data_IF_898116273566
#
_entry.id   IF_898116273566
#
_cell.length_a   1.000
_cell.length_b   1.000
_cell.length_c   1.000
_cell.angle_alpha   90.00
_cell.angle_beta   90.00
_cell.angle_gamma   90.00
#
_symmetry.space_group_name_H-M   'P 1'
#
loop_
_entity.id
_entity.type
_entity.pdbx_description
1 polymer ?
#
# COMPACT_ATOMS: atom_id res chain seq x y z
N UNK A 1 -12.03 -9.68 5.13
CA UNK A 1 -12.16 -9.09 4.41
C UNK A 1 -13.55 -8.31 3.62
N UNK A 2 -14.53 -8.23 4.33
CA UNK A 2 -15.27 -7.39 4.71
C UNK A 2 -15.89 -6.32 4.59
N UNK A 3 -14.92 -6.12 5.40
CA UNK A 3 -14.76 -3.70 5.07
C UNK A 3 -14.27 -3.66 3.97
N UNK A 4 -13.43 -4.57 3.14
CA UNK A 4 -13.19 -3.88 1.59
C UNK A 4 -14.60 -4.61 0.70
N UNK A 5 -15.08 -5.48 0.93
CA UNK A 5 -16.22 -5.53 -0.24
C UNK A 5 -17.88 -4.61 0.35
N UNK A 6 -17.70 -4.41 1.24
CA UNK A 6 -18.57 -3.17 2.22
C UNK A 6 -18.37 -2.12 1.52
N UNK A 7 -16.79 -1.24 1.13
CA UNK A 7 -16.30 -0.39 0.35
C UNK A 7 -16.88 -0.20 -1.36
N UNK A 8 -16.84 -1.69 -1.86
CA UNK A 8 -17.09 -2.11 -3.16
C UNK A 8 -18.60 -1.38 -3.07
N UNK A 9 -19.62 -2.23 -2.39
CA UNK A 9 -21.18 -2.03 -1.94
C UNK A 9 -21.35 -0.61 -2.33
N UNK A 10 -20.61 0.36 -1.43
CA UNK A 10 -20.92 1.31 -0.44
C UNK A 10 -20.85 2.98 -1.87
N UNK A 11 -19.46 2.22 -2.62
CA UNK A 11 -19.63 3.12 -4.38
C UNK A 11 -20.06 2.76 -5.55
N UNK A 12 -20.95 1.43 -5.02
CA UNK A 12 -21.65 1.24 -6.40
C UNK A 12 -23.00 1.92 -5.57
N UNK A 13 -23.72 1.93 -4.63
CA UNK A 13 -24.67 2.63 -4.07
C UNK A 13 -25.24 3.89 -4.04
N UNK A 14 -23.62 4.35 -3.71
CA UNK A 14 -23.62 5.85 -3.32
C UNK A 14 -22.69 6.63 -4.22
N UNK A 15 -21.76 5.89 -5.17
CA UNK A 15 -20.68 7.10 -6.23
C UNK A 15 -21.43 7.83 -6.66
N UNK A 16 -20.80 9.08 -6.49
CA UNK A 16 -21.69 9.88 -7.94
C UNK A 16 -20.48 9.62 -9.19
N UNK A 17 -20.94 10.29 -10.58
CA UNK A 17 -20.27 10.26 -11.58
C UNK A 17 -19.47 10.89 -12.03
N UNK A 18 -18.21 10.93 -12.07
CA UNK A 18 -17.18 11.73 -12.20
C UNK A 18 -16.20 11.26 -13.68
N UNK A 19 -16.04 12.57 -14.14
CA UNK A 19 -15.15 12.73 -15.42
C UNK A 19 -13.92 12.44 -14.74
N UNK A 20 -13.53 12.08 -15.40
CA UNK A 20 -11.55 11.86 -15.17
C UNK A 20 -10.40 11.76 -15.70
N UNK A 21 -9.27 12.04 -15.93
CA UNK A 21 -8.03 12.15 -16.59
C UNK A 21 -8.04 10.83 -18.10
N UNK A 22 -8.53 9.67 -17.31
CA UNK A 22 -8.39 9.27 -18.79
C UNK A 22 -9.72 8.80 -19.80
N UNK A 23 -10.72 9.75 -19.19
CA UNK A 23 -11.83 9.70 -20.08
C UNK A 23 -12.81 8.22 -19.63
N UNK A 24 -12.59 7.68 -19.06
CA UNK A 24 -13.45 6.45 -18.24
C UNK A 24 -14.70 6.54 -17.99
N UNK A 25 -14.44 7.92 -16.89
CA UNK A 25 -15.13 8.06 -16.07
C UNK A 25 -15.32 6.93 -14.75
N UNK A 26 -16.04 7.20 -13.33
CA UNK A 26 -15.89 6.57 -12.43
C UNK A 26 -17.19 7.20 -11.76
N UNK A 27 -17.30 6.05 -10.75
CA UNK A 27 -18.30 5.91 -9.38
C UNK A 27 -17.25 6.52 -8.53
N UNK A 28 -17.59 7.62 -8.12
CA UNK A 28 -16.58 7.87 -6.84
C UNK A 28 -17.42 8.47 -5.63
N UNK A 29 -16.71 8.14 -4.23
CA UNK A 29 -17.04 8.90 -2.99
C UNK A 29 -15.95 9.33 -2.23
N UNK A 30 -16.03 10.41 -1.65
CA UNK A 30 -15.09 11.33 -0.66
C UNK A 30 -15.08 11.09 0.50
N UNK A 31 -13.91 10.45 1.22
CA UNK A 31 -14.26 10.26 2.13
C UNK A 31 -14.13 8.83 2.30
N UNK A 32 -13.51 7.82 3.10
CA UNK A 32 -13.97 6.46 3.49
C UNK A 32 -12.88 5.76 4.47
N UNK A 33 -13.52 4.56 5.12
CA UNK A 33 -12.11 4.81 5.99
C UNK A 33 -12.72 2.77 6.47
N UNK A 34 -11.31 2.18 6.07
CA UNK A 34 -11.22 0.59 6.52
C UNK A 34 -10.55 0.19 7.83
N UNK A 35 -10.88 -0.27 8.51
CA UNK A 35 -9.66 -1.15 9.79
C UNK A 35 -9.58 -2.85 9.70
N UNK A 36 -7.81 -3.05 9.60
CA UNK A 36 -7.93 -4.14 9.53
C UNK A 36 -6.90 -4.73 10.91
N UNK A 37 -7.61 -5.40 11.60
CA UNK A 37 -6.87 -6.29 12.78
C UNK A 37 -5.97 -7.02 12.33
N UNK A 38 -4.50 -7.29 12.14
CA UNK A 38 -3.75 -8.31 11.62
C UNK A 38 -3.36 -9.23 12.37
N UNK A 39 -4.42 -9.11 13.99
CA UNK A 39 -4.38 -10.52 14.59
C UNK A 39 -5.29 -11.31 14.03
N UNK A 40 -6.37 -10.85 13.08
CA UNK A 40 -6.72 -11.75 12.58
C UNK A 40 -6.74 -12.52 11.53
N UNK A 41 -5.31 -12.24 10.87
CA UNK A 41 -4.83 -12.72 9.59
C UNK A 41 -4.19 -11.63 8.94
N UNK A 42 -3.56 -12.26 7.73
CA UNK A 42 -2.80 -11.42 6.40
C UNK A 42 -4.07 -10.58 5.94
N UNK A 43 -4.66 -9.22 5.55
CA UNK A 43 -5.36 -8.89 4.66
C UNK A 43 -5.06 -8.81 3.30
N UNK A 44 -5.03 -10.38 2.37
CA UNK A 44 -4.81 -10.27 1.28
C UNK A 44 -6.36 -11.01 1.04
N UNK A 45 -6.54 -10.30 -0.14
CA UNK A 45 -8.24 -10.42 -0.83
C UNK A 45 -8.44 -11.98 -1.09
N UNK A 46 -9.42 -12.62 -0.82
CA UNK A 46 -9.78 -14.29 -0.93
C UNK A 46 -10.91 -14.00 -1.86
N UNK A 47 -11.56 -12.64 -2.20
CA UNK A 47 -12.95 -12.95 -3.49
C UNK A 47 -12.38 -12.81 -4.64
N UNK A 48 -10.91 -12.62 -5.05
CA UNK A 48 -10.20 -13.02 -6.54
C UNK A 48 -8.70 -12.98 -5.88
N UNK A 49 -8.02 -13.66 -6.50
CA UNK A 49 -6.47 -14.27 -6.35
C UNK A 49 -5.88 -13.17 -6.74
N UNK A 50 -4.74 -12.11 -6.01
CA UNK A 50 -3.98 -11.26 -6.06
C UNK A 50 -2.42 -11.65 -6.60
N UNK A 51 -1.29 -11.39 -6.86
CA UNK A 51 -0.11 -11.48 -6.99
C UNK A 51 1.06 -11.24 -6.22
N UNK A 52 0.79 -11.62 -5.07
CA UNK A 52 1.68 -10.94 -3.76
C UNK A 52 3.06 -10.98 -4.22
N UNK A 53 3.73 -12.07 -5.34
CA UNK A 53 5.38 -11.15 -5.35
C UNK A 53 5.44 -9.92 -5.94
N UNK A 54 4.44 -9.46 -6.54
CA UNK A 54 4.47 -8.28 -6.94
C UNK A 54 4.65 -6.77 -6.12
N UNK A 55 3.59 -7.27 -4.93
CA UNK A 55 3.51 -6.51 -3.89
C UNK A 55 4.61 -6.32 -3.00
N UNK A 56 5.37 -7.63 -2.94
CA UNK A 56 6.23 -7.97 -1.83
C UNK A 56 7.96 -7.10 -2.56
N UNK A 57 7.74 -7.48 -3.76
CA UNK A 57 9.24 -6.51 -4.55
C UNK A 57 8.95 -5.01 -4.60
N UNK A 58 7.63 -4.48 -5.03
CA UNK A 58 7.29 -3.15 -4.83
C UNK A 58 7.35 -2.55 -3.54
N UNK A 59 7.00 -3.31 -1.94
CA UNK A 59 7.56 -2.59 -0.88
C UNK A 59 9.07 -2.68 -0.88
N UNK A 60 9.81 -3.69 -0.96
CA UNK A 60 11.60 -3.90 -0.57
C UNK A 60 12.16 -2.58 -1.59
N UNK A 61 11.35 -2.46 -2.86
CA UNK A 61 12.01 -1.77 -3.94
C UNK A 61 11.37 0.03 -3.48
N UNK A 62 10.62 -0.01 -2.68
CA UNK A 62 10.49 1.77 -2.18
C UNK A 62 11.38 1.70 -0.73
N UNK A 63 11.22 0.56 0.14
CA UNK A 63 12.54 0.61 1.20
C UNK A 63 13.81 0.97 0.67
N UNK A 64 13.91 0.62 -0.48
CA UNK A 64 15.69 0.60 -0.78
C UNK A 64 15.94 2.08 -1.23
N UNK A 65 14.32 3.57 -1.23
CA UNK A 65 14.71 4.31 -1.88
C UNK A 65 14.65 4.17 -3.60
N UNK A 66 14.92 3.34 -4.31
CA UNK A 66 14.88 3.03 -5.62
C UNK A 66 13.79 3.70 -6.02
N UNK A 67 14.06 3.97 -7.47
CA UNK A 67 13.05 5.11 -8.18
C UNK A 67 13.35 4.02 -9.78
N UNK A 68 13.91 3.66 -9.93
CA UNK A 68 14.02 2.88 -11.23
C UNK A 68 13.62 1.24 -11.34
N UNK A 69 12.44 1.37 -12.28
CA UNK A 69 11.86 -0.12 -13.12
C UNK A 69 12.89 -1.12 -12.71
N UNK A 70 14.46 -0.75 -12.81
CA UNK A 70 15.06 -2.53 -13.47
C UNK A 70 15.21 -3.45 -12.01
N UNK A 71 15.15 -3.29 -11.43
CA UNK A 71 14.73 -3.98 -10.18
C UNK A 71 13.67 -4.71 -10.58
N UNK A 72 12.65 -4.17 -10.49
CA UNK A 72 11.30 -4.73 -10.48
C UNK A 72 11.32 -6.08 -11.86
N UNK A 73 11.17 -4.99 -12.62
CA UNK A 73 11.69 -5.65 -14.36
C UNK A 73 12.94 -7.46 -13.87
N UNK A 74 13.47 -6.73 -13.28
CA UNK A 74 14.23 -8.39 -12.88
C UNK A 74 13.69 -9.29 -12.27
N UNK A 75 13.17 -8.70 -11.31
CA UNK A 75 12.36 -9.75 -10.80
C UNK A 75 10.99 -10.17 -11.58
N UNK A 76 10.66 -9.79 -12.29
CA UNK A 76 9.41 -9.84 -13.55
C UNK A 76 8.07 -9.31 -12.66
N UNK A 77 8.24 -8.41 -12.54
CA UNK A 77 7.38 -7.11 -11.54
C UNK A 77 7.13 -6.33 -13.42
N UNK A 78 6.24 -5.82 -13.00
CA UNK A 78 5.94 -4.82 -14.18
C UNK A 78 4.56 -3.75 -14.59
N UNK A 79 4.24 -3.52 -13.14
CA UNK A 79 3.57 -3.02 -12.54
C UNK A 79 3.55 -1.12 -12.75
N UNK A 80 4.56 -0.99 -13.11
CA UNK A 80 5.29 0.53 -13.09
C UNK A 80 5.84 0.97 -14.37
N UNK A 81 6.19 -0.18 -15.53
CA UNK A 81 6.80 -0.13 -16.70
C UNK A 81 5.87 1.02 -17.57
N UNK A 82 4.46 1.46 -17.73
CA UNK A 82 3.86 2.60 -18.13
C UNK A 82 4.21 4.04 -17.66
N UNK A 83 4.81 3.68 -16.35
CA UNK A 83 4.79 5.40 -16.11
C UNK A 83 6.22 5.53 -16.08
N UNK A 84 7.48 4.64 -16.30
CA UNK A 84 8.87 4.78 -16.54
C UNK A 84 9.20 6.11 -17.39
N UNK A 85 10.08 6.56 -17.43
CA UNK A 85 10.82 7.14 -18.66
C UNK A 85 11.82 6.07 -19.73
N UNK A 86 12.16 6.68 -20.55
CA UNK A 86 12.70 5.99 -21.37
C UNK A 86 14.29 5.42 -20.83
N UNK A 87 14.68 5.82 -19.57
CA UNK A 87 15.58 5.28 -18.91
C UNK A 87 15.09 4.37 -17.75
N UNK A 88 14.33 4.29 -17.85
CA UNK A 88 13.36 3.48 -16.88
C UNK A 88 13.28 4.14 -15.06
N UNK A 89 13.18 5.29 -15.06
CA UNK A 89 13.39 6.07 -14.19
C UNK A 89 11.51 6.73 -13.56
N UNK A 90 11.45 6.98 -12.70
CA UNK A 90 9.58 7.31 -11.79
C UNK A 90 10.27 8.68 -11.37
N UNK A 91 11.37 8.98 -11.47
CA UNK A 91 11.24 10.63 -10.49
C UNK A 91 11.37 10.29 -9.45
N UNK A 92 10.95 11.10 -8.60
CA UNK A 92 10.82 11.72 -7.07
C UNK A 92 10.23 11.22 -6.21
N UNK A 93 9.41 9.66 -6.79
CA UNK A 93 7.81 9.39 -6.11
C UNK A 93 8.32 8.39 -4.79
N UNK A 94 7.61 8.05 -4.07
CA UNK A 94 7.42 7.17 -2.63
C UNK A 94 9.04 6.74 -1.90
N UNK A 95 9.76 5.91 -2.73
CA UNK A 95 10.86 5.93 -2.44
C UNK A 95 12.07 6.37 -1.42
N UNK A 96 12.08 7.16 -2.89
CA UNK A 96 13.04 8.36 -3.30
C UNK A 96 12.52 9.56 -1.75
N UNK A 97 11.56 9.95 -1.50
CA UNK A 97 11.11 10.43 0.03
C UNK A 97 10.83 9.93 0.88
N UNK A 98 11.05 8.39 0.80
CA UNK A 98 10.70 8.07 2.16
C UNK A 98 12.39 7.62 2.80
N UNK A 99 13.06 7.37 1.84
CA UNK A 99 14.50 7.47 2.40
C UNK A 99 15.55 8.74 1.94
N UNK A 100 15.41 10.02 1.36
CA UNK A 100 16.22 10.39 0.74
C UNK A 100 15.35 11.91 0.87
N UNK A 101 14.26 12.38 1.36
CA UNK A 101 13.76 13.80 1.71
C UNK A 101 14.40 14.98 1.52
N UNK A 102 15.08 15.89 0.46
CA UNK A 102 15.47 16.66 0.50
C UNK A 102 14.89 17.73 1.97
N UNK A 103 16.37 18.37 2.50
CA UNK A 103 16.37 18.89 3.72
C UNK A 103 17.13 20.58 3.09
N UNK A 104 16.49 21.20 3.90
CA UNK A 104 17.36 22.83 3.68
C UNK A 104 18.73 23.31 3.72
N UNK A 105 19.75 22.32 3.95
CA UNK A 105 21.20 22.51 4.15
C UNK A 105 21.59 21.41 2.68
N UNK A 106 20.73 20.74 2.24
CA UNK A 106 21.33 20.41 0.63
C UNK A 106 21.89 19.09 1.08
N UNK A 107 21.17 18.15 2.14
CA UNK A 107 21.11 16.95 3.11
C UNK A 107 19.98 16.43 2.44
N UNK A 108 19.88 15.11 3.24
CA UNK A 108 18.70 14.26 3.13
C UNK A 108 18.22 13.89 4.54
N UNK A 109 16.87 13.78 4.54
CA UNK A 109 15.96 12.86 5.60
C UNK A 109 15.96 11.60 5.41
N UNK A 110 16.05 10.60 6.02
CA UNK A 110 15.73 9.04 5.71
C UNK A 110 14.40 8.83 6.68
N UNK A 111 12.96 8.96 6.60
CA UNK A 111 12.49 9.34 6.74
C UNK A 111 11.73 7.39 8.06
N UNK A 112 12.12 6.85 6.76
CA UNK A 112 11.92 5.37 7.54
C UNK A 112 12.67 5.39 9.19
N UNK A 113 13.96 5.53 8.71
CA UNK A 113 15.13 5.45 10.16
C UNK A 113 14.65 6.36 10.72
N UNK A 114 14.04 7.70 10.74
CA UNK A 114 13.68 8.61 11.88
C UNK A 114 12.25 7.89 12.57
N UNK A 115 11.20 7.13 11.51
CA UNK A 115 9.91 7.03 12.77
C UNK A 115 10.50 5.55 13.28
N UNK A 116 11.17 4.39 12.54
CA UNK A 116 11.72 3.71 13.64
C UNK A 116 12.55 4.20 14.91
N UNK A 117 12.94 5.21 14.76
CA UNK A 117 14.29 5.46 16.11
C UNK A 117 13.27 6.03 17.48
N UNK A 118 12.13 6.58 16.59
CA UNK A 118 11.26 6.91 17.46
C UNK A 118 10.08 5.98 17.93
N UNK A 119 9.59 5.27 17.16
CA UNK A 119 9.25 4.12 18.09
C UNK A 119 9.54 3.69 19.58
N UNK A 120 11.33 3.24 18.31
CA UNK A 120 11.94 2.47 19.66
C UNK A 120 11.76 3.57 21.09
N UNK A 121 12.63 4.83 21.27
CA UNK A 121 12.90 5.36 22.09
C UNK A 121 11.76 6.53 22.42
N UNK A 122 10.81 6.36 22.19
CA UNK A 122 9.51 7.90 22.40
C UNK A 122 8.78 6.98 21.41
N UNK A 123 7.76 5.87 21.60
CA UNK A 123 6.51 5.31 21.45
C UNK A 123 5.41 6.42 21.43
N UNK A 124 5.56 7.07 22.56
CA UNK A 124 3.95 7.57 22.13
C UNK A 124 3.88 9.08 21.86
N UNK A 125 4.82 9.36 20.58
CA UNK A 125 4.99 10.31 20.06
C UNK A 125 4.00 9.92 18.60
N UNK A 126 3.52 11.47 18.68
CA UNK A 126 2.38 11.65 17.97
C UNK A 126 2.79 12.27 16.64
N UNK A 127 3.81 12.11 16.56
CA UNK A 127 4.52 12.60 14.93
C UNK A 127 5.45 11.54 14.30
N UNK A 128 4.87 10.48 14.13
CA UNK A 128 5.84 9.02 13.76
C UNK A 128 5.18 9.18 12.38
N UNK A 129 5.32 9.44 11.33
CA UNK A 129 4.65 10.10 9.99
C UNK A 129 5.98 10.34 8.83
N UNK A 130 5.66 9.35 8.38
CA UNK A 130 6.23 9.45 6.50
C UNK A 130 5.46 9.91 5.71
N UNK A 131 5.51 10.95 5.04
CA UNK A 131 5.09 11.52 3.82
C UNK A 131 5.78 11.21 2.91
N UNK A 132 5.11 10.89 1.46
CA UNK A 132 5.79 10.79 -0.05
C UNK A 132 5.24 12.16 -1.05
N UNK A 133 3.97 13.19 -0.08
CA UNK A 133 3.44 14.16 -0.75
C UNK A 133 4.62 15.22 -0.40
N UNK A 134 5.51 15.49 -1.40
CA UNK A 134 6.37 16.86 -1.14
C UNK A 134 6.22 17.76 -2.47
N UNK A 135 5.15 18.66 -2.06
CA UNK A 135 5.15 19.59 -2.86
C UNK A 135 6.02 20.34 -3.83
N UNK A 136 7.46 20.36 -3.30
CA UNK A 136 8.35 20.87 -4.01
C UNK A 136 8.52 19.83 -5.24
N UNK A 137 8.65 18.63 -5.65
CA UNK A 137 9.36 17.74 -5.88
C UNK A 137 7.86 17.26 -6.81
N UNK A 138 6.93 17.75 -6.68
CA UNK A 138 5.68 16.70 -7.54
C UNK A 138 5.84 17.02 -9.18
N UNK A 139 6.30 18.33 -9.55
CA UNK A 139 6.91 18.59 -11.25
C UNK A 139 7.83 17.54 -11.48
N UNK A 140 8.52 16.73 -10.77
CA UNK A 140 9.39 15.89 -10.87
C UNK A 140 8.96 14.29 -11.29
N UNK A 141 7.89 14.08 -10.39
CA UNK A 141 7.22 12.77 -10.46
C UNK A 141 6.59 12.35 -11.73
N UNK A 142 6.31 11.45 -12.43
CA UNK A 142 5.91 10.65 -13.40
C UNK A 142 4.66 10.59 -13.10
N UNK A 143 4.39 9.90 -11.65
CA UNK A 143 2.55 9.94 -11.07
C UNK A 143 3.10 10.38 -9.97
N UNK A 144 2.56 11.31 -9.97
CA UNK A 144 2.11 12.02 -7.76
C UNK A 144 1.67 10.92 -6.90
N UNK A 145 1.83 10.52 -5.41
CA UNK A 145 1.53 9.51 -4.93
C UNK A 145 0.22 9.53 -4.59
N UNK A 146 -0.29 8.21 -4.73
CA UNK A 146 -1.84 8.22 -4.47
C UNK A 146 -1.74 7.59 -3.08
N UNK A 147 -0.91 6.96 -2.59
CA UNK A 147 -0.83 6.96 -1.05
C UNK A 147 0.17 8.09 -0.57
N UNK A 148 -0.38 9.10 0.28
CA UNK A 148 0.42 10.18 0.43
C UNK A 148 1.30 10.31 1.39
N UNK A 149 1.12 9.47 2.65
CA UNK A 149 1.24 9.64 3.88
C UNK A 149 0.69 8.81 4.86
N UNK A 150 1.87 7.90 6.37
CA UNK A 150 1.02 7.09 6.77
C UNK A 150 1.44 7.71 7.93
N UNK A 151 1.32 7.25 9.11
CA UNK A 151 1.50 7.49 10.64
C UNK A 151 1.47 5.72 11.75
N UNK A 152 2.11 5.83 12.24
CA UNK A 152 2.15 5.06 13.54
C UNK A 152 1.68 5.04 14.48
N UNK A 153 1.33 4.41 15.32
CA UNK A 153 1.12 4.60 16.30
C UNK A 153 1.04 3.03 17.92
N UNK A 154 1.75 3.21 18.80
CA UNK A 154 2.02 2.31 19.84
C UNK A 154 0.84 2.17 20.84
N UNK A 155 0.33 1.45 21.29
CA UNK A 155 -0.25 1.31 22.36
C UNK A 155 -0.30 -0.08 22.40
N UNK A 156 -0.16 -0.67 24.09
CA UNK A 156 -0.65 -2.04 24.84
C UNK A 156 0.59 -2.92 23.84
N UNK A 157 1.84 -2.71 23.86
CA UNK A 157 2.63 -3.38 23.07
C UNK A 157 2.58 -3.74 21.77
N UNK A 158 1.67 -3.19 20.72
CA UNK A 158 1.25 -3.17 19.52
C UNK A 158 1.78 -1.88 18.65
N UNK A 159 1.89 -2.38 17.31
CA UNK A 159 2.34 -0.98 16.53
C UNK A 159 0.92 -1.38 15.45
N UNK A 160 0.39 -0.12 15.36
CA UNK A 160 -0.75 0.45 14.35
C UNK A 160 -0.40 1.40 13.19
N UNK A 161 -0.61 1.34 11.86
CA UNK A 161 -0.41 2.24 10.87
C UNK A 161 -1.81 2.51 10.65
N UNK A 162 -1.60 3.94 10.31
CA UNK A 162 -2.83 4.24 9.40
C UNK A 162 -2.04 5.18 7.77
N UNK A 163 -3.24 4.77 7.03
CA UNK A 163 -2.54 5.29 5.56
C UNK A 163 -3.36 6.53 4.96
N UNK A 164 -3.39 7.25 4.78
CA UNK A 164 -4.13 8.36 4.03
C UNK A 164 -3.48 7.98 2.29
N UNK A 165 -4.50 7.52 1.73
CA UNK A 165 -4.36 7.63 0.31
C UNK A 165 -5.83 8.59 -0.09
N UNK A 166 -4.85 9.43 -1.03
CA UNK A 166 -5.79 10.78 -1.95
C UNK A 166 -6.53 10.21 -2.98
N UNK A 167 -6.20 9.28 -3.77
CA UNK A 167 -6.90 8.71 -5.17
C UNK A 167 -6.99 7.45 -4.90
N UNK A 168 -8.25 6.49 -4.73
CA UNK A 168 -8.07 4.66 -4.70
C UNK A 168 -8.92 4.09 -5.59
N UNK A 169 -8.08 3.90 -6.98
CA UNK A 169 -8.66 2.47 -7.49
C UNK A 169 -9.14 1.29 -6.69
N UNK A 170 -10.69 1.10 -6.48
CA UNK A 170 -11.08 0.04 -5.64
C UNK A 170 -10.90 -1.34 -5.69
N UNK A 171 -11.01 -1.46 -7.22
CA UNK A 171 -10.54 -2.73 -7.86
C UNK A 171 -9.53 -3.00 -8.25
N UNK A 172 -8.56 -2.00 -8.60
CA UNK A 172 -7.15 -2.85 -9.22
C UNK A 172 -5.96 -2.22 -7.83
N UNK A 173 -6.06 -1.02 -7.57
CA UNK A 173 -5.10 -0.77 -6.83
C UNK A 173 -5.40 -1.09 -5.22
N UNK A 174 -6.61 -0.66 -4.50
CA UNK A 174 -6.76 -0.56 -3.62
C UNK A 174 -6.80 -2.01 -2.65
N UNK A 175 -6.50 -3.56 -3.37
CA UNK A 175 -6.50 -4.43 -2.76
C UNK A 175 -4.81 -4.46 -2.31
N UNK A 176 -4.15 -4.49 -3.84
CA UNK A 176 -2.39 -3.83 -3.99
C UNK A 176 -2.01 -3.54 -2.34
N UNK A 177 -2.52 -1.94 -2.05
CA UNK A 177 -2.24 -1.25 -0.86
C UNK A 177 -2.57 -1.66 0.36
N UNK A 178 -3.56 -2.01 0.33
CA UNK A 178 -4.05 -2.76 1.89
C UNK A 178 -2.77 -4.40 2.08
N UNK A 179 -2.25 -4.96 1.14
CA UNK A 179 -1.37 -5.55 1.57
C UNK A 179 -0.10 -5.40 1.66
N UNK A 180 0.21 -4.29 0.67
CA UNK A 180 1.86 -3.81 1.02
C UNK A 180 1.64 -3.10 2.13
N UNK A 181 0.88 -2.11 3.12
CA UNK A 181 1.08 -1.09 4.11
C UNK A 181 0.85 -2.62 5.25
N UNK A 182 0.34 -3.47 5.20
CA UNK A 182 -0.19 -4.38 6.21
C UNK A 182 1.16 -4.73 6.38
N UNK A 183 1.61 -5.22 5.17
CA UNK A 183 2.80 -6.15 5.07
C UNK A 183 4.35 -5.24 6.28
N UNK A 184 4.31 -4.13 5.66
CA UNK A 184 4.79 -3.22 6.34
C UNK A 184 4.75 -2.58 7.65
N UNK A 185 3.61 -2.46 8.13
CA UNK A 185 3.30 -2.33 9.49
C UNK A 185 4.17 -3.83 9.90
N UNK A 186 3.84 -5.39 9.61
CA UNK A 186 4.52 -6.44 9.88
C UNK A 186 5.73 -6.56 10.22
N UNK A 187 6.69 -5.82 9.25
CA UNK A 187 8.35 -5.71 8.97
C UNK A 187 8.41 -4.77 9.99
N UNK A 188 7.77 -3.39 10.52
CA UNK A 188 8.10 -1.99 11.38
C UNK A 188 8.11 -2.81 12.61
N UNK A 189 6.94 -3.55 12.74
CA UNK A 189 6.75 -3.74 14.21
C UNK A 189 7.48 -4.92 14.74
N UNK A 190 8.07 -6.13 13.21
CA UNK A 190 9.60 -6.92 14.15
C UNK A 190 10.43 -6.52 14.23
N UNK A 191 11.10 -5.60 13.66
CA UNK A 191 12.25 -4.86 14.07
C UNK A 191 12.48 -3.79 15.37
N UNK A 192 11.05 -3.31 15.54
CA UNK A 192 11.09 -2.47 17.00
C UNK A 192 10.26 -3.43 18.25
N UNK A 193 10.22 -4.41 18.08
CA UNK A 193 9.89 -5.74 19.51
C UNK A 193 8.58 -5.62 19.57
N UNK A 194 7.57 -4.87 18.78
CA UNK A 194 6.33 -4.92 18.95
C UNK A 194 5.20 -6.19 18.03
N UNK A 195 4.42 -6.15 18.50
CA UNK A 195 3.23 -6.96 17.80
C UNK A 195 2.49 -6.12 17.09
N UNK A 196 2.43 -6.69 15.93
CA UNK A 196 1.51 -5.98 15.03
C UNK A 196 0.02 -5.75 15.11
N UNK A 197 -0.74 -4.22 15.28
CA UNK A 197 -2.26 -4.00 15.98
C UNK A 197 -3.12 -3.90 14.52
N UNK A 198 -3.84 -2.71 14.65
CA UNK A 198 -4.24 -2.42 13.37
C UNK A 198 -4.01 -1.85 11.76
N UNK A 199 -3.82 -1.74 10.81
CA UNK A 199 -3.84 -1.16 9.80
C UNK A 199 -5.28 -0.47 9.30
N UNK A 200 -5.36 1.48 9.42
CA UNK A 200 -6.20 1.68 9.02
C UNK A 200 -6.11 2.39 7.83
N UNK A 201 -6.86 2.30 7.11
CA UNK A 201 -6.65 2.56 5.48
C UNK A 201 -8.12 3.45 5.74
N UNK A 202 -7.36 4.81 5.26
CA UNK A 202 -8.30 5.94 4.72
C UNK A 202 -8.04 7.12 3.70
N UNK A 203 -9.07 6.33 3.30
CA UNK A 203 -9.34 7.24 1.59
C UNK A 203 -9.89 8.69 1.19
N UNK A 204 -9.28 8.98 0.37
CA UNK A 204 -9.87 10.20 -0.06
C UNK A 204 -11.33 10.28 -1.51
N UNK A 205 -10.49 10.34 -2.45
CA UNK A 205 -11.54 10.11 -3.84
C UNK A 205 -11.38 8.36 -3.70
N UNK A 206 -12.38 8.27 -3.44
CA UNK A 206 -12.48 6.17 -3.62
C UNK A 206 -13.42 5.86 -4.84
N UNK A 207 -12.73 5.10 -5.54
CA UNK A 207 -13.61 5.60 -7.01
C UNK A 207 -13.71 3.75 -7.44
N UNK A 208 -14.50 3.92 -8.33
CA UNK A 208 -14.94 2.29 -9.21
C UNK A 208 -14.56 2.87 -10.96
N UNK A 209 -13.83 2.50 -11.32
CA UNK A 209 -14.10 2.83 -13.22
C UNK A 209 -15.02 2.22 -13.57
N UNK A 210 -15.64 3.09 -14.95
CA UNK A 210 -16.97 2.50 -15.43
C UNK A 210 -16.63 1.46 -16.04
N UNK A 211 -15.27 1.03 -16.50
CA UNK A 211 -14.78 -0.42 -17.04
C UNK A 211 -14.98 -1.42 -16.26
N UNK A 212 -15.13 -1.01 -14.66
CA UNK A 212 -14.90 -2.32 -13.67
C UNK A 212 -16.11 -2.96 -12.94
N UNK A 213 -17.36 -1.93 -13.44
CA UNK A 213 -18.57 -2.42 -12.71
C UNK A 213 -18.97 -3.84 -12.56
N UNK A 214 -18.89 -4.25 -14.00
CA UNK A 214 -19.34 -6.15 -13.94
C UNK A 214 -17.89 -6.79 -13.22
N UNK A 215 -16.98 -6.27 -13.25
CA UNK A 215 -15.81 -7.00 -12.26
C UNK A 215 -16.04 -7.06 -11.04
N UNK A 216 -16.39 -5.58 -10.71
CA UNK A 216 -17.07 -5.69 -8.94
C UNK A 216 -18.63 -6.05 -8.76
N UNK A 217 -19.16 -6.47 -9.51
CA UNK A 217 -20.90 -7.02 -9.07
C UNK A 217 -19.91 -8.90 -9.35
N UNK A 218 -19.33 -9.27 -10.36
CA UNK A 218 -18.84 -10.56 -9.54
C UNK A 218 -18.27 -10.58 -8.45
N UNK A 219 -17.22 -10.07 -8.24
CA UNK A 219 -16.46 -10.09 -7.03
C UNK A 219 -17.35 -9.90 -5.77
N UNK A 220 -18.45 -9.49 -5.75
CA UNK A 220 -19.29 -8.81 -4.92
C UNK A 220 -20.23 -10.38 -4.83
N UNK A 221 -20.51 -11.20 -5.65
CA UNK A 221 -21.28 -12.45 -5.64
C UNK A 221 -20.32 -13.61 -4.99
N UNK A 222 -19.13 -13.69 -4.68
CA UNK A 222 -18.32 -14.33 -4.34
C UNK A 222 -18.09 -14.23 -3.20
N UNK A 223 -18.81 -15.50 -2.13
CA UNK A 223 -18.45 -15.71 -0.79
C UNK A 223 -16.65 -15.46 -0.42
N UNK A 224 -16.18 -14.58 1.39
CA UNK A 224 -15.20 -14.09 0.97
C UNK A 224 -14.41 -16.18 1.84
N UNK A 225 -13.42 -16.15 1.85
CA UNK A 225 -12.79 -17.09 2.41
C UNK A 225 -12.28 -17.23 3.08
N UNK A 226 -11.67 -17.75 4.46
CA UNK A 226 -10.24 -17.37 5.74
C UNK A 226 -9.24 -16.43 5.42
N UNK A 227 -8.69 -15.69 6.06
CA UNK A 227 -7.83 -14.93 5.56
C UNK A 227 -6.48 -16.05 5.45
N UNK A 228 -5.53 -15.49 4.69
CA UNK A 228 -4.32 -16.18 4.63
C UNK A 228 -3.25 -15.68 6.07
N UNK A 229 -2.04 -16.79 6.40
CA UNK A 229 -0.93 -15.90 7.40
C UNK A 229 0.00 -15.73 6.55
N UNK A 230 0.95 -14.61 7.46
CA UNK A 230 1.91 -14.09 6.40
C UNK A 230 2.92 -14.46 7.79
N UNK A 231 4.03 -14.88 7.73
CA UNK A 231 5.14 -15.44 8.52
C UNK A 231 6.20 -14.66 7.53
N UNK A 232 7.16 -13.77 8.54
CA UNK A 232 8.21 -12.98 8.09
C UNK A 232 9.66 -14.16 8.80
N UNK A 233 10.42 -13.98 8.25
CA UNK A 233 12.34 -14.47 9.02
C UNK A 233 11.90 -13.47 10.02
N UNK A 234 12.50 -14.30 11.18
CA UNK A 234 12.52 -13.92 12.61
C UNK A 234 13.84 -13.49 12.87
N UNK A 235 14.61 -14.03 11.92
CA UNK A 235 16.34 -13.56 12.04
C UNK A 235 16.42 -12.39 11.57
N UNK A 236 15.21 -11.35 10.59
CA UNK A 236 15.70 -9.97 10.14
C UNK A 236 15.65 -9.04 11.55
N UNK A 237 16.55 -8.31 11.51
CA UNK A 237 16.54 -7.46 12.69
C UNK A 237 16.58 -5.65 12.05
N UNK A 238 16.66 -5.50 10.87
CA UNK A 238 17.08 -4.33 10.19
C UNK A 238 15.77 -3.96 9.16
N UNK A 239 15.32 -3.22 9.01
CA UNK A 239 14.18 -3.14 7.99
C UNK A 239 14.60 -3.02 6.95
N UNK A 240 15.45 -3.03 6.23
CA UNK A 240 16.69 -2.42 5.28
C UNK A 240 17.21 -4.18 4.61
N UNK A 241 16.95 -4.91 5.36
CA UNK A 241 17.81 -6.85 5.74
C UNK A 241 16.80 -7.43 4.93
N UNK A 242 15.12 -7.38 4.62
CA UNK A 242 14.49 -7.96 3.95
C UNK A 242 14.46 -8.09 3.06
N UNK A 243 14.68 -9.64 2.51
CA UNK A 243 14.38 -10.27 1.42
C UNK A 243 13.17 -10.79 0.75
N UNK A 244 13.15 -11.52 -0.47
CA UNK A 244 11.96 -11.63 -0.45
C UNK A 244 11.76 -12.86 -0.13
N UNK A 245 12.68 -14.14 -0.03
CA UNK A 245 12.78 -15.09 0.72
C UNK A 245 12.33 -15.29 2.34
N UNK A 246 12.15 -13.63 2.49
CA UNK A 246 11.88 -13.84 4.09
C UNK A 246 10.62 -14.20 4.39
N UNK A 247 9.35 -13.60 3.53
CA UNK A 247 8.01 -13.86 3.18
C UNK A 247 7.56 -15.35 3.11
N UNK A 248 6.95 -15.86 4.33
CA UNK A 248 6.33 -17.12 3.60
C UNK A 248 4.74 -16.80 3.84
N UNK A 249 3.84 -17.37 2.74
CA UNK A 249 1.98 -17.01 2.94
C UNK A 249 1.79 -18.37 2.95
N UNK A 250 1.00 -18.64 4.17
CA UNK A 250 0.03 -19.72 4.19
C UNK A 250 -1.08 -19.60 4.14
N UNK A 251 -1.91 -21.29 3.46
CA UNK A 251 -3.23 -21.55 3.92
C UNK A 251 -4.00 -20.02 3.05
N UNK A 252 -3.15 -19.50 1.98
CA UNK A 252 -4.09 -18.84 0.90
C UNK A 252 -5.07 -19.78 0.00
N UNK A 253 -6.30 -19.87 0.22
CA UNK A 253 -7.46 -20.39 -1.03
C UNK A 253 -7.79 -18.95 -1.30
N UNK A 254 -8.05 -18.06 -2.50
CA UNK A 254 -8.95 -17.36 -2.98
C UNK A 254 -9.35 -18.12 -4.08
N UNK A 255 -10.47 -17.25 -4.11
CA UNK A 255 -11.36 -17.21 -5.75
C UNK A 255 -10.25 -16.98 -6.84
N UNK A 256 -10.53 -17.21 -8.01
CA UNK A 256 -10.11 -17.21 -9.26
C UNK A 256 -9.66 -15.86 -9.74
N UNK A 257 -8.84 -15.58 -10.04
CA UNK A 257 -8.45 -14.16 -10.57
C UNK A 257 -9.56 -13.24 -11.85
N UNK A 258 -9.92 -12.15 -11.02
CA UNK A 258 -11.02 -11.63 -11.98
C UNK A 258 -9.96 -10.39 -12.67
N UNK A 259 -9.53 -10.14 -14.02
CA UNK A 259 -8.92 -9.37 -15.37
C UNK A 259 -9.62 -8.05 -15.22
N UNK A 260 -9.08 -6.41 -14.50
CA UNK A 260 -9.27 -5.46 -15.35
C UNK A 260 -8.45 -4.52 -15.80
N UNK A 261 -9.31 -4.11 -17.29
CA UNK A 261 -8.56 -3.12 -17.41
C UNK A 261 -8.28 -1.94 -16.82
N UNK A 262 -7.00 -2.03 -17.15
CA UNK A 262 -5.85 -0.26 -16.48
C UNK A 262 -6.92 1.13 -17.71
N UNK A 263 -6.93 1.82 -16.95
CA UNK A 263 -8.38 2.69 -17.48
C UNK A 263 -6.97 4.19 -17.59
#
# INVERSE_FOLDING_TARGET
>A
MKQYLDLLQHVLDHGVLKEDRTGTGTHSVFGYQMRFNLQDGFPLLTTKKLHLKSIIHELLWFLKGDTNVKYLQENGVRIWNEWADENGDLGHIYGYQWRSWPDYNGGHIDQIKEAIHTIQNNPDSRRIIVSAWNVADLPQMNLPPCHAFFQFYVANGKLSLQLYQRSADIFLGVPFNIASYALLLMMVAQVTGLEAGDFVHTLGDAHIYNNHIEQVREQLSREPRALPKMKLNPDVKSIFDFKYEDFELTDYNPHPHIAGKVA
#
